data_IF_267690486817
#
_entry.id   IF_267690486817
#
_cell.length_a   1.000
_cell.length_b   1.000
_cell.length_c   1.000
_cell.angle_alpha   90.00
_cell.angle_beta   90.00
_cell.angle_gamma   90.00
#
_symmetry.space_group_name_H-M   'P 1'
#
loop_
_entity.id
_entity.type
_entity.pdbx_description
1 polymer ?
#
# COMPACT_ATOMS: atom_id res chain seq x y z
N UNK A 1 -17.65 0.94 4.80
CA UNK A 1 -18.18 0.04 3.64
C UNK A 1 -19.44 0.57 3.66
N UNK A 2 -20.12 1.00 2.45
CA UNK A 2 -21.31 0.90 1.90
C UNK A 2 -21.89 -0.45 1.31
N UNK A 3 -23.32 -0.70 1.41
CA UNK A 3 -23.38 -2.13 1.26
C UNK A 3 -23.24 -2.41 -0.06
N UNK A 4 -23.44 -1.63 -1.13
CA UNK A 4 -23.32 -2.07 -2.73
C UNK A 4 -21.64 -2.22 -2.81
N UNK A 5 -20.47 -1.76 -1.99
CA UNK A 5 -19.46 -1.95 -2.08
C UNK A 5 -19.10 -3.13 -1.48
N UNK A 6 -19.51 -3.84 -0.56
CA UNK A 6 -19.60 -4.68 0.44
C UNK A 6 -20.33 -6.05 -0.60
N UNK A 7 -21.25 -5.93 -0.84
CA UNK A 7 -22.11 -7.34 -2.29
C UNK A 7 -20.69 -7.29 -3.15
N UNK A 8 -20.16 -6.07 -4.12
CA UNK A 8 -19.07 -6.16 -4.77
C UNK A 8 -17.96 -6.97 -4.61
N UNK A 9 -17.50 -6.58 -3.59
CA UNK A 9 -16.18 -7.42 -3.25
C UNK A 9 -16.89 -8.90 -2.54
N UNK A 10 -17.58 -9.04 -2.18
CA UNK A 10 -18.43 -10.60 -1.71
C UNK A 10 -18.24 -11.26 -3.59
N UNK A 11 -18.97 -10.99 -4.03
CA UNK A 11 -18.61 -11.56 -5.18
C UNK A 11 -17.66 -11.77 -6.24
N UNK A 12 -17.04 -11.01 -5.61
CA UNK A 12 -15.88 -11.56 -6.14
C UNK A 12 -14.81 -12.29 -5.43
N UNK A 13 -15.04 -12.21 -4.33
CA UNK A 13 -14.34 -13.43 -2.85
C UNK A 13 -14.62 -14.49 -2.84
N UNK A 14 -15.79 -14.71 -3.46
CA UNK A 14 -16.74 -16.07 -2.69
C UNK A 14 -16.36 -17.09 -3.43
N UNK A 15 -15.66 -16.98 -4.38
CA UNK A 15 -15.59 -18.39 -5.04
C UNK A 15 -13.82 -18.73 -4.47
N UNK A 16 -13.13 -18.03 -3.66
CA UNK A 16 -12.07 -17.72 -3.50
C UNK A 16 -11.75 -18.04 -1.86
N UNK A 17 -13.13 -17.80 -1.08
CA UNK A 17 -13.16 -17.97 0.84
C UNK A 17 -14.31 -19.37 0.56
N UNK A 18 -14.71 -19.57 0.12
CA UNK A 18 -16.19 -20.68 -0.31
C UNK A 18 -15.56 -22.02 0.78
N UNK A 19 -15.89 -22.89 1.35
CA UNK A 19 -15.42 -24.14 2.33
C UNK A 19 -16.61 -24.83 1.52
N UNK A 20 -16.81 -26.04 1.80
CA UNK A 20 -17.48 -27.12 1.86
C UNK A 20 -18.36 -27.73 3.05
N UNK A 21 -19.38 -27.76 3.07
CA UNK A 21 -19.91 -28.49 4.46
C UNK A 21 -18.89 -29.57 4.23
N UNK A 22 -19.01 -30.40 6.05
CA UNK A 22 -18.60 -31.58 5.76
C UNK A 22 -19.92 -32.46 6.83
N UNK A 23 -19.23 -33.65 6.93
CA UNK A 23 -20.62 -34.57 7.60
C UNK A 23 -20.93 -34.19 9.05
N UNK A 24 -19.76 -33.42 9.67
CA UNK A 24 -19.74 -32.86 10.93
C UNK A 24 -20.38 -31.25 11.32
N UNK A 25 -20.40 -30.74 10.10
CA UNK A 25 -20.60 -29.65 10.49
C UNK A 25 -20.69 -28.55 9.12
N UNK A 26 -21.89 -27.67 9.62
CA UNK A 26 -21.51 -26.61 8.61
C UNK A 26 -20.40 -25.25 7.99
N UNK A 27 -20.23 -25.72 7.13
CA UNK A 27 -19.09 -24.75 6.52
C UNK A 27 -19.31 -23.32 6.85
N UNK A 28 -18.38 -22.12 7.82
CA UNK A 28 -18.66 -20.85 7.80
C UNK A 28 -18.94 -19.86 6.46
N UNK A 29 -20.13 -19.90 6.54
CA UNK A 29 -20.09 -18.61 4.89
C UNK A 29 -19.16 -17.50 4.76
N UNK A 30 -19.17 -17.89 3.29
CA UNK A 30 -18.15 -16.30 2.40
C UNK A 30 -18.60 -15.09 3.36
N UNK A 31 -20.08 -15.07 3.55
CA UNK A 31 -20.43 -13.85 4.32
C UNK A 31 -19.60 -13.42 5.28
N UNK A 32 -19.65 -14.64 6.48
CA UNK A 32 -19.57 -14.59 7.88
C UNK A 32 -17.99 -14.40 7.44
N UNK A 33 -17.16 -15.32 6.86
CA UNK A 33 -16.02 -14.47 6.91
C UNK A 33 -15.44 -13.20 6.50
N UNK A 34 -16.13 -12.84 5.44
CA UNK A 34 -15.67 -11.73 5.09
C UNK A 34 -16.40 -10.71 6.02
N UNK A 35 -17.19 -10.57 6.59
CA UNK A 35 -17.52 -9.56 7.80
C UNK A 35 -16.23 -9.22 8.87
N UNK A 36 -15.87 -11.02 9.21
CA UNK A 36 -14.81 -10.89 10.00
C UNK A 36 -13.85 -10.19 10.03
N UNK A 37 -13.28 -10.85 8.63
CA UNK A 37 -12.11 -10.06 8.50
C UNK A 37 -12.32 -8.66 8.43
N UNK A 38 -13.11 -7.98 7.49
CA UNK A 38 -13.15 -6.33 8.04
C UNK A 38 -13.71 -5.82 9.23
N UNK A 39 -13.81 -6.47 9.97
CA UNK A 39 -14.34 -6.21 11.61
C UNK A 39 -12.99 -6.07 12.09
N UNK A 40 -12.01 -6.95 11.67
CA UNK A 40 -10.81 -6.79 12.73
C UNK A 40 -10.25 -5.89 11.63
N UNK A 41 -10.07 -5.81 10.53
CA UNK A 41 -9.05 -5.01 10.26
C UNK A 41 -10.09 -3.30 10.64
N UNK A 42 -10.86 -3.08 10.31
CA UNK A 42 -11.67 -1.87 10.80
C UNK A 42 -11.37 -1.58 12.41
N UNK A 43 -11.44 -2.60 13.26
CA UNK A 43 -11.17 -2.00 15.05
C UNK A 43 -9.77 -2.85 15.37
N UNK A 44 -8.90 -3.58 14.79
CA UNK A 44 -7.95 -4.05 15.21
C UNK A 44 -8.26 -4.41 17.07
N UNK A 45 -9.34 -5.26 16.76
CA UNK A 45 -9.33 -5.86 18.12
C UNK A 45 -8.76 -7.56 18.29
N UNK A 46 -8.77 -7.93 19.10
CA UNK A 46 -8.43 -9.28 19.81
C UNK A 46 -9.80 -10.13 19.33
N UNK A 47 -8.67 -11.17 18.60
CA UNK A 47 -9.66 -12.64 18.23
C UNK A 47 -10.55 -12.92 19.36
N UNK A 48 -10.22 -13.16 20.40
CA UNK A 48 -10.75 -13.26 21.43
C UNK A 48 -12.35 -12.02 21.74
N UNK A 49 -12.22 -11.06 21.40
CA UNK A 49 -13.14 -9.98 21.73
C UNK A 49 -13.96 -10.58 20.28
N UNK A 50 -13.50 -10.69 18.87
CA UNK A 50 -14.18 -10.83 17.53
C UNK A 50 -15.04 -12.15 17.86
N UNK A 51 -14.58 -13.13 18.72
CA UNK A 51 -15.55 -14.67 19.18
C UNK A 51 -16.80 -14.60 19.18
N UNK A 52 -17.10 -13.23 20.53
CA UNK A 52 -18.38 -12.74 21.28
C UNK A 52 -19.34 -12.21 20.60
N UNK A 53 -18.86 -11.40 18.66
CA UNK A 53 -19.76 -11.28 18.21
C UNK A 53 -19.85 -12.05 17.04
N UNK A 54 -19.10 -13.16 16.66
CA UNK A 54 -18.92 -13.94 15.41
C UNK A 54 -19.68 -15.44 15.99
N UNK A 55 -19.86 -15.99 16.68
CA UNK A 55 -19.43 -16.83 17.28
C UNK A 55 -18.61 -18.16 16.58
N UNK A 56 -17.65 -17.80 16.53
CA UNK A 56 -15.99 -18.82 15.92
C UNK A 56 -15.18 -18.92 17.07
N UNK A 57 -14.41 -19.40 17.05
CA UNK A 57 -13.66 -19.93 17.75
C UNK A 57 -12.37 -18.80 17.29
N UNK A 58 -11.31 -18.50 18.54
CA UNK A 58 -9.91 -17.76 17.88
C UNK A 58 -9.53 -18.16 16.76
N UNK A 59 -8.95 -19.40 17.03
CA UNK A 59 -8.07 -20.05 15.77
C UNK A 59 -8.60 -20.35 14.42
N UNK A 60 -10.06 -20.74 14.74
CA UNK A 60 -10.39 -20.29 13.15
C UNK A 60 -10.54 -19.21 13.03
N UNK A 61 -11.01 -17.94 13.44
CA UNK A 61 -10.91 -16.35 13.47
C UNK A 61 -9.69 -16.26 12.31
N UNK A 62 -8.45 -16.64 13.07
CA UNK A 62 -6.91 -16.47 12.35
C UNK A 62 -6.47 -16.39 11.35
N UNK A 63 -7.25 -17.58 10.71
CA UNK A 63 -6.75 -18.49 10.00
C UNK A 63 -7.53 -17.84 8.65
N UNK A 64 -8.90 -17.88 8.69
CA UNK A 64 -10.06 -17.17 7.99
C UNK A 64 -9.56 -15.84 7.61
N UNK A 65 -9.20 -14.75 8.49
CA UNK A 65 -9.06 -13.84 8.58
C UNK A 65 -7.55 -14.03 7.51
N UNK A 66 -6.44 -14.31 7.29
CA UNK A 66 -5.39 -14.25 6.79
C UNK A 66 -6.09 -14.60 5.40
N UNK A 67 -6.90 -16.09 5.14
CA UNK A 67 -7.35 -16.97 4.00
C UNK A 67 -7.76 -15.53 3.46
N UNK A 68 -8.89 -14.88 3.92
CA UNK A 68 -9.86 -13.95 3.46
C UNK A 68 -8.86 -12.00 3.00
N UNK A 69 -7.97 -11.97 3.51
CA UNK A 69 -6.86 -11.21 3.14
C UNK A 69 -6.06 -11.48 1.48
N UNK A 70 -5.27 -12.91 1.50
CA UNK A 70 -4.81 -13.48 0.51
C UNK A 70 -5.63 -13.79 -0.60
N UNK A 71 -7.27 -13.96 -0.71
CA UNK A 71 -8.10 -13.72 -1.58
C UNK A 71 -8.69 -12.55 -1.59
N UNK A 72 -8.48 -11.47 -1.07
CA UNK A 72 -8.95 -9.97 -1.75
C UNK A 72 -7.80 -9.10 -2.35
N UNK A 73 -6.22 -9.78 -1.97
CA UNK A 73 -5.14 -9.54 -2.96
C UNK A 73 -5.33 -9.52 -4.37
N UNK A 74 -6.13 -11.05 -4.04
CA UNK A 74 -6.26 -11.73 -5.37
C UNK A 74 -7.24 -11.31 -6.35
N UNK A 75 -8.34 -11.44 -5.87
CA UNK A 75 -9.83 -10.63 -6.18
C UNK A 75 -9.39 -8.94 -7.04
N UNK A 76 -8.36 -8.43 -6.10
CA UNK A 76 -8.37 -7.07 -6.64
C UNK A 76 -7.07 -6.57 -7.08
N UNK A 77 -6.40 -7.70 -7.54
CA UNK A 77 -4.97 -7.14 -8.07
C UNK A 77 -4.55 -6.44 -9.06
N UNK A 78 -6.19 -6.57 -10.05
CA UNK A 78 -5.88 -5.76 -11.27
C UNK A 78 -6.33 -4.47 -10.88
N UNK A 79 -6.76 -3.80 -9.79
CA UNK A 79 -6.35 -2.65 -9.27
C UNK A 79 -5.11 -1.74 -8.90
N UNK A 80 -4.44 -2.75 -8.63
CA UNK A 80 -3.02 -1.72 -8.68
C UNK A 80 -2.23 -2.72 -9.59
N UNK A 81 -1.57 -1.59 -10.34
CA UNK A 81 -0.91 -1.64 -11.29
C UNK A 81 0.49 -1.10 -11.29
N UNK A 82 1.47 -1.33 -11.72
CA UNK A 82 2.97 -0.83 -12.16
C UNK A 82 2.45 -0.49 -13.29
N UNK A 83 3.03 1.06 -14.22
CA UNK A 83 2.77 1.40 -15.09
C UNK A 83 4.34 0.09 -15.91
N UNK A 84 3.84 -0.16 -17.06
CA UNK A 84 4.41 -1.75 -17.29
C UNK A 84 5.15 -0.77 -18.97
N UNK A 85 4.78 0.04 -19.66
CA UNK A 85 5.63 0.85 -20.62
C UNK A 85 6.25 1.92 -20.19
N UNK A 86 7.02 2.87 -21.21
CA UNK A 86 7.65 4.31 -21.50
C UNK A 86 6.10 5.02 -21.09
N UNK A 87 5.59 4.98 -22.22
CA UNK A 87 4.34 5.73 -22.45
C UNK A 87 3.56 6.03 -21.31
N UNK A 88 3.57 4.99 -20.37
CA UNK A 88 2.74 4.95 -19.33
C UNK A 88 3.23 6.01 -18.29
N UNK A 89 4.92 5.46 -17.81
CA UNK A 89 5.37 6.29 -17.14
C UNK A 89 5.38 8.19 -17.48
N UNK A 90 5.30 8.23 -18.85
CA UNK A 90 5.39 9.47 -19.30
C UNK A 90 3.86 10.14 -18.80
N UNK A 91 3.10 9.66 -18.93
CA UNK A 91 1.75 9.81 -18.99
C UNK A 91 1.56 10.46 -17.37
N UNK A 92 2.33 9.19 -16.31
CA UNK A 92 2.37 9.91 -15.12
C UNK A 92 3.10 11.07 -14.57
N UNK A 93 4.17 10.88 -15.19
CA UNK A 93 4.95 12.21 -15.18
C UNK A 93 4.55 13.84 -15.55
N UNK A 94 3.32 13.90 -16.60
CA UNK A 94 3.01 14.71 -17.19
C UNK A 94 1.46 15.09 -15.97
N UNK A 95 1.22 13.81 -15.81
CA UNK A 95 -0.24 14.41 -14.65
C UNK A 95 0.82 15.13 -13.20
N UNK A 96 1.81 14.17 -13.07
CA UNK A 96 2.27 15.14 -11.62
C UNK A 96 3.19 16.18 -11.94
N UNK A 97 3.26 16.87 -13.21
CA UNK A 97 3.54 18.25 -14.04
C UNK A 97 2.39 18.89 -13.45
N UNK A 98 1.27 18.79 -14.05
CA UNK A 98 0.01 19.22 -14.20
C UNK A 98 -0.29 19.81 -12.56
N UNK A 99 -0.77 18.70 -11.88
CA UNK A 99 -1.15 19.30 -10.54
C UNK A 99 0.04 19.22 -9.19
N UNK A 100 1.16 19.23 -9.54
CA UNK A 100 1.98 19.43 -8.65
C UNK A 100 2.82 20.58 -8.92
N UNK A 101 3.55 20.83 -10.69
CA UNK A 101 4.17 21.59 -10.73
C UNK A 101 5.61 20.72 -10.62
N UNK A 102 6.25 19.59 -11.16
CA UNK A 102 6.86 18.49 -10.46
C UNK A 102 7.47 17.72 -12.11
N UNK A 103 7.98 18.49 -12.86
CA UNK A 103 8.55 17.83 -14.29
C UNK A 103 8.92 16.64 -13.78
N UNK A 104 8.92 14.81 -14.80
CA UNK A 104 9.42 14.04 -14.76
C UNK A 104 9.77 13.16 -13.19
N UNK A 105 8.16 13.42 -12.67
CA UNK A 105 8.21 12.75 -11.24
C UNK A 105 7.62 11.78 -12.31
N UNK A 106 8.25 10.31 -11.81
CA UNK A 106 7.14 9.20 -11.78
C UNK A 106 5.98 8.84 -10.95
N UNK A 107 6.40 8.96 -9.43
CA UNK A 107 5.62 8.57 -8.06
C UNK A 107 6.34 9.30 -6.95
N UNK A 108 5.36 9.12 -5.75
CA UNK A 108 5.99 9.08 -4.68
C UNK A 108 5.87 8.45 -3.81
N UNK A 109 6.93 8.04 -3.19
CA UNK A 109 7.36 6.95 -2.15
C UNK A 109 7.99 7.48 -0.40
N UNK A 110 6.77 6.51 0.34
CA UNK A 110 6.99 7.18 1.72
C UNK A 110 7.09 6.09 2.49
N UNK A 111 7.17 5.88 3.59
CA UNK A 111 7.48 4.70 4.70
C UNK A 111 6.23 4.94 6.08
N UNK A 112 5.69 3.62 5.70
CA UNK A 112 4.84 3.95 7.74
C UNK A 112 5.41 2.39 7.77
N UNK A 113 5.47 3.26 9.66
CA UNK A 113 6.19 1.79 10.36
C UNK A 113 4.43 1.17 10.87
N UNK A 114 4.43 -0.20 10.91
CA UNK A 114 3.56 -1.14 11.54
C UNK A 114 3.90 -1.94 12.14
N UNK A 115 3.63 -1.60 14.25
CA UNK A 115 4.10 -2.37 15.06
C UNK A 115 3.53 -3.79 14.79
N UNK A 116 4.85 -5.32 14.85
CA UNK A 116 4.29 -6.11 15.08
C UNK A 116 4.58 -6.59 16.60
N UNK A 117 4.38 -7.16 16.89
CA UNK A 117 4.03 -7.83 18.58
C UNK A 117 5.21 -9.16 18.20
N UNK A 118 6.40 -9.43 18.87
CA UNK A 118 7.52 -9.84 19.16
C UNK A 118 8.32 -10.34 17.69
N UNK A 119 8.40 -9.28 16.98
CA UNK A 119 8.72 -9.10 15.92
C UNK A 119 10.36 -10.10 16.15
N UNK A 120 10.37 -11.11 15.60
CA UNK A 120 11.92 -12.04 15.40
C UNK A 120 12.86 -12.19 14.56
N UNK A 121 12.62 -11.11 13.47
CA UNK A 121 13.20 -11.54 12.29
C UNK A 121 14.44 -9.95 12.44
N UNK A 122 16.02 -10.29 12.16
CA UNK A 122 16.98 -9.63 12.20
C UNK A 122 17.66 -8.27 10.89
N UNK A 123 16.84 -9.04 9.64
CA UNK A 123 16.86 -7.90 8.53
C UNK A 123 15.88 -7.30 8.29
N UNK A 124 16.17 -6.11 7.46
CA UNK A 124 15.41 -5.31 6.05
C UNK A 124 15.67 -5.95 5.18
N UNK A 125 14.93 -7.03 4.70
CA UNK A 125 14.53 -7.66 3.51
C UNK A 125 14.51 -6.39 2.69
N UNK A 126 14.71 -6.59 1.33
CA UNK A 126 14.99 -5.06 -0.12
C UNK A 126 13.53 -5.69 -0.58
N UNK A 127 12.66 -4.52 -0.72
CA UNK A 127 11.46 -4.99 -1.88
C UNK A 127 11.31 -5.21 -2.70
N UNK A 128 10.77 -5.82 -3.66
CA UNK A 128 10.74 -6.88 -5.01
C UNK A 128 10.70 -5.06 -6.05
N UNK A 129 10.14 -4.18 -5.54
CA UNK A 129 10.21 -2.80 -6.06
C UNK A 129 11.42 -2.08 -6.33
N UNK A 130 12.21 -2.83 -4.98
CA UNK A 130 13.20 -1.70 -5.52
C UNK A 130 14.33 -2.40 -5.77
N UNK A 131 14.79 -3.77 -5.70
CA UNK A 131 15.40 -4.70 -6.43
C UNK A 131 14.99 -4.33 -8.01
N UNK A 132 13.91 -4.53 -8.53
CA UNK A 132 13.62 -3.83 -10.33
C UNK A 132 14.08 -2.59 -10.73
N UNK A 133 13.74 -1.58 -9.22
CA UNK A 133 14.48 -0.30 -9.57
C UNK A 133 15.78 -0.54 -9.84
N UNK A 134 16.53 -1.03 -9.12
CA UNK A 134 17.93 -1.38 -9.16
C UNK A 134 18.53 -1.71 -10.30
N UNK A 135 17.65 -2.67 -10.97
CA UNK A 135 18.11 -3.86 -12.03
C UNK A 135 17.84 -3.25 -12.97
N UNK A 136 17.22 -1.85 -13.33
CA UNK A 136 16.30 -1.02 -14.23
C UNK A 136 15.37 -1.90 -15.39
N UNK A 137 14.47 -3.25 -14.62
CA UNK A 137 13.36 -3.84 -15.27
C UNK A 137 12.20 -2.92 -14.93
N UNK A 138 11.65 -1.79 -14.81
CA UNK A 138 10.86 -1.07 -14.59
C UNK A 138 10.35 -0.22 -15.98
N UNK A 139 11.49 -0.26 -16.98
CA UNK A 139 10.87 0.68 -18.63
C UNK A 139 10.69 1.69 -17.86
N UNK A 140 11.69 2.37 -17.34
CA UNK A 140 11.67 4.24 -16.87
C UNK A 140 12.40 4.75 -17.91
N UNK A 141 11.35 5.78 -18.34
CA UNK A 141 12.15 6.48 -19.74
C UNK A 141 13.56 7.24 -19.24
N UNK A 142 14.25 7.43 -20.59
CA UNK A 142 15.47 7.86 -20.67
C UNK A 142 15.30 9.62 -19.98
N UNK A 143 16.77 10.31 -19.87
CA UNK A 143 16.52 11.53 -19.78
C UNK A 143 16.28 12.47 -20.59
N UNK A 144 15.59 13.09 -20.33
CA UNK A 144 14.68 13.78 -21.21
C UNK A 144 15.13 15.72 -21.33
N UNK A 145 14.43 16.43 -21.93
CA UNK A 145 14.87 17.66 -21.27
C UNK A 145 13.50 18.43 -20.70
N UNK A 146 13.85 19.32 -19.88
CA UNK A 146 12.92 20.04 -18.99
C UNK A 146 12.33 20.74 -19.71
N UNK A 147 10.84 21.08 -19.61
CA UNK A 147 9.72 21.44 -20.19
C UNK A 147 10.21 23.14 -19.92
N UNK A 148 10.27 23.58 -21.12
CA UNK A 148 10.70 25.04 -21.40
C UNK A 148 12.31 25.62 -21.03
N UNK A 149 12.95 24.21 -20.78
CA UNK A 149 14.54 24.41 -20.80
C UNK A 149 15.57 23.58 -21.49
N UNK A 150 16.75 23.73 -21.95
CA UNK A 150 17.52 23.07 -22.49
C UNK A 150 18.25 22.27 -21.91
N UNK A 151 17.82 22.39 -20.50
CA UNK A 151 18.62 20.95 -18.89
C UNK A 151 17.94 19.89 -19.28
N UNK A 152 18.65 18.89 -19.38
CA UNK A 152 18.23 17.61 -19.62
C UNK A 152 17.98 16.70 -18.34
N UNK A 153 17.15 16.28 -17.24
CA UNK A 153 16.90 16.06 -15.88
C UNK A 153 16.65 14.32 -16.28
N UNK A 154 17.14 13.36 -15.46
CA UNK A 154 16.47 11.90 -15.40
C UNK A 154 14.64 11.64 -15.45
N UNK A 155 14.18 10.95 -15.47
CA UNK A 155 13.18 10.62 -14.44
C UNK A 155 12.98 10.21 -13.27
N UNK A 156 12.22 10.56 -12.15
CA UNK A 156 12.59 10.17 -10.82
C UNK A 156 11.09 10.16 -10.14
N UNK A 157 11.56 9.42 -8.91
CA UNK A 157 10.73 9.07 -7.76
C UNK A 157 11.10 10.06 -6.72
N UNK A 158 9.85 11.00 -5.90
CA UNK A 158 10.24 11.39 -4.77
C UNK A 158 9.62 11.09 -3.24
N UNK A 159 11.17 10.72 -2.54
CA UNK A 159 10.63 10.93 -1.13
C UNK A 159 11.18 11.72 -0.19
N UNK A 160 11.05 10.74 1.36
CA UNK A 160 11.28 11.88 2.62
C UNK A 160 12.85 11.76 2.51
N UNK A 161 13.47 12.26 3.70
CA UNK A 161 14.56 12.81 3.83
C UNK A 161 15.76 11.71 4.48
N UNK A 162 15.12 10.60 4.82
CA UNK A 162 15.12 8.63 5.69
C UNK A 162 15.35 8.44 4.25
N UNK A 163 15.28 8.53 3.17
CA UNK A 163 15.18 7.79 1.84
C UNK A 163 16.78 8.66 1.08
N UNK A 164 17.59 7.68 0.66
CA UNK A 164 18.91 8.35 0.17
C UNK A 164 18.90 8.58 -1.50
N UNK A 165 19.34 9.67 -1.36
CA UNK A 165 19.34 10.31 -2.97
C UNK A 165 19.93 9.32 -3.71
N UNK A 166 19.27 9.03 -5.13
CA UNK A 166 19.66 8.35 -6.20
C UNK A 166 19.36 8.93 -7.38
N UNK A 167 19.95 7.91 -8.73
CA UNK A 167 19.25 8.90 -10.42
C UNK A 167 18.38 8.79 -10.11
N UNK A 168 17.09 7.88 -9.39
CA UNK A 168 16.10 8.10 -10.09
C UNK A 168 15.64 8.26 -8.95
N UNK A 169 15.90 8.75 -7.66
CA UNK A 169 15.05 9.03 -6.32
C UNK A 169 15.77 10.55 -5.83
N UNK A 170 14.69 11.15 -5.89
CA UNK A 170 14.30 12.25 -4.98
C UNK A 170 14.39 12.89 -3.97
N UNK A 171 15.05 13.29 -3.13
CA UNK A 171 14.71 14.40 -1.70
C UNK A 171 14.67 14.99 -1.25
N UNK A 172 14.36 16.20 -0.29
CA UNK A 172 14.48 17.41 -0.30
C UNK A 172 15.60 18.15 0.42
N UNK A 173 15.71 19.18 -0.23
CA UNK A 173 17.06 19.65 0.59
C UNK A 173 16.84 19.91 1.84
N UNK A 174 18.22 19.84 2.48
CA UNK A 174 18.15 19.96 4.15
C UNK A 174 17.65 21.56 4.39
N UNK A 175 16.70 21.75 5.70
CA UNK A 175 16.56 22.88 6.18
C UNK A 175 17.69 24.14 6.10
N UNK A 176 18.85 23.54 6.84
CA UNK A 176 20.01 24.10 6.96
C UNK A 176 20.57 24.85 5.72
N UNK A 177 20.01 24.88 4.73
CA UNK A 177 21.13 25.30 3.94
C UNK A 177 20.05 25.67 2.80
N UNK A 178 18.87 26.15 2.74
CA UNK A 178 17.64 26.67 2.18
C UNK A 178 17.51 27.84 1.67
N UNK A 179 17.78 28.07 0.27
CA UNK A 179 17.81 29.52 -0.12
C UNK A 179 16.57 29.22 -0.79
N UNK A 180 16.21 30.42 -1.00
CA UNK A 180 14.97 30.35 -2.26
C UNK A 180 14.22 29.50 -3.06
N UNK A 181 15.38 29.14 -4.10
CA UNK A 181 14.95 28.35 -5.19
C UNK A 181 15.09 27.00 -4.70
N UNK A 182 15.78 26.48 -3.35
CA UNK A 182 15.99 25.39 -2.73
C UNK A 182 14.29 25.23 -2.22
N UNK A 183 13.84 25.98 -1.31
CA UNK A 183 12.81 26.11 -0.64
C UNK A 183 11.27 26.13 -1.57
N UNK A 184 11.53 26.63 -2.96
CA UNK A 184 10.26 26.23 -3.90
C UNK A 184 10.47 25.13 -4.39
N UNK A 185 11.61 23.97 -4.90
CA UNK A 185 11.84 22.66 -5.25
C UNK A 185 11.31 22.00 -3.59
N UNK A 186 11.76 22.27 -2.68
CA UNK A 186 10.88 21.78 -1.20
C UNK A 186 9.75 21.71 -1.26
N UNK A 187 8.99 23.17 -1.33
CA UNK A 187 7.66 23.16 -1.44
C UNK A 187 6.46 22.40 -2.65
N UNK A 188 7.88 22.16 -3.74
CA UNK A 188 6.89 21.01 -4.65
C UNK A 188 6.91 19.69 -4.37
N UNK A 189 7.99 19.49 -4.18
CA UNK A 189 8.47 18.25 -3.82
C UNK A 189 7.72 17.65 -2.53
N UNK A 190 7.52 18.38 -1.73
CA UNK A 190 6.15 17.82 -0.61
C UNK A 190 4.74 18.04 -1.16
N UNK A 191 4.78 18.77 -1.86
CA UNK A 191 3.20 18.50 -2.57
C UNK A 191 3.39 17.82 -3.27
N UNK A 192 3.73 17.13 -4.63
CA UNK A 192 3.66 16.03 -5.08
C UNK A 192 3.90 14.41 -3.96
N UNK A 193 4.04 14.82 -2.54
CA UNK A 193 4.47 13.70 -1.50
C UNK A 193 3.38 13.73 -0.84
N UNK A 194 2.47 14.75 -0.93
CA UNK A 194 0.67 14.68 -0.05
C UNK A 194 -0.19 13.45 -0.93
N UNK A 195 0.14 13.13 -1.94
CA UNK A 195 -0.71 11.97 -2.59
C UNK A 195 0.02 10.91 -1.82
N UNK A 196 0.76 10.21 -1.39
CA UNK A 196 1.10 9.27 -0.50
C UNK A 196 0.71 9.00 0.82
N UNK A 197 1.18 10.60 1.62
CA UNK A 197 0.95 11.24 2.79
C UNK A 197 -0.48 11.11 3.10
N UNK A 198 -1.50 11.26 2.30
CA UNK A 198 -2.98 11.43 2.20
C UNK A 198 -3.36 10.01 2.61
N UNK A 199 -2.77 9.21 1.46
CA UNK A 199 -3.25 7.99 1.42
C UNK A 199 -3.04 6.65 2.73
N UNK A 200 -1.72 7.21 3.27
CA UNK A 200 -1.59 6.44 5.09
C UNK A 200 -2.28 7.05 5.60
N UNK A 201 -2.45 8.45 5.59
CA UNK A 201 -3.81 8.72 6.33
C UNK A 201 -5.28 8.05 6.23
N UNK A 202 -5.94 7.70 4.91
CA UNK A 202 -6.93 7.35 5.33
C UNK A 202 -6.45 5.91 5.42
N UNK A 203 -5.48 5.10 4.95
CA UNK A 203 -5.34 3.75 5.31
C UNK A 203 -5.45 3.38 6.83
N UNK A 204 -4.80 4.47 7.49
CA UNK A 204 -4.64 4.20 9.35
C UNK A 204 -6.30 4.80 9.67
N UNK A 205 -6.40 5.54 9.30
CA UNK A 205 -7.92 5.85 9.38
C UNK A 205 -8.95 5.02 9.84
N UNK A 206 -8.75 4.17 8.60
CA UNK A 206 -10.16 3.33 7.84
C UNK A 206 -9.86 2.16 8.37
N UNK A 207 -8.51 1.60 8.90
CA UNK A 207 -7.85 0.25 9.54
C UNK A 207 -7.19 0.46 10.51
N UNK A 208 -8.16 0.61 11.85
CA UNK A 208 -7.14 1.16 13.08
C UNK A 208 -6.69 -0.36 13.46
N UNK A 209 -6.59 -1.40 13.00
CA UNK A 209 -5.48 -2.51 13.02
C UNK A 209 -4.13 -2.22 12.98
N UNK A 210 -4.07 -0.96 11.89
CA UNK A 210 -2.54 -0.08 11.83
C UNK A 210 -2.69 0.77 12.74
N UNK A 211 -3.12 1.01 13.92
CA UNK A 211 -3.03 1.96 14.99
C UNK A 211 -2.23 0.99 16.55
N UNK A 212 -2.59 0.24 16.68
CA UNK A 212 -2.01 -1.12 17.46
C UNK A 212 -0.98 -2.38 16.97
N UNK A 213 -0.48 -2.39 18.06
CA UNK A 213 1.15 -3.91 18.03
C UNK A 213 -0.20 -4.95 17.57
N UNK A 214 0.47 -5.53 16.38
CA UNK A 214 -0.73 -6.16 15.23
C UNK A 214 0.58 -7.82 15.90
N UNK A 215 -0.80 -8.51 16.92
CA UNK A 215 -0.22 -9.75 17.25
C UNK A 215 -0.39 -11.07 15.93
N UNK A 216 0.59 -10.70 15.49
CA UNK A 216 0.75 -11.63 13.99
C UNK A 216 2.49 -12.00 13.62
N UNK A 217 2.66 -13.43 12.77
CA UNK A 217 3.44 -13.53 11.87
C UNK A 217 3.90 -12.10 10.90
N UNK A 218 5.23 -11.63 11.20
CA UNK A 218 5.54 -10.72 9.48
C UNK A 218 5.04 -10.89 8.68
N UNK A 219 4.88 -12.28 7.81
CA UNK A 219 3.86 -13.57 6.95
C UNK A 219 2.49 -12.58 6.49
N UNK A 220 1.44 -12.60 7.72
CA UNK A 220 0.48 -12.74 7.91
C UNK A 220 0.12 -10.85 8.15
N UNK A 221 1.39 -10.34 8.74
CA UNK A 221 0.99 -9.00 8.44
C UNK A 221 1.15 -8.01 7.08
N UNK A 222 1.65 -8.98 6.14
CA UNK A 222 1.67 -8.15 4.91
C UNK A 222 0.76 -8.76 4.33
N UNK A 223 0.22 -9.90 4.18
CA UNK A 223 -1.24 -10.38 3.94
C UNK A 223 -2.30 -9.23 4.27
N UNK A 224 -2.14 -8.73 5.39
CA UNK A 224 -3.14 -7.68 6.13
C UNK A 224 -2.98 -6.57 5.38
N UNK A 225 -1.57 -6.15 5.08
CA UNK A 225 -1.61 -4.83 4.56
C UNK A 225 -1.90 -4.69 3.26
N UNK A 226 -1.74 -5.25 2.51
CA UNK A 226 -1.46 -5.71 1.20
C UNK A 226 -2.99 -5.99 0.66
N UNK A 227 -3.90 -6.53 1.56
CA UNK A 227 -5.50 -6.40 1.28
C UNK A 227 -6.02 -5.17 1.38
N UNK A 228 -5.51 -4.44 2.92
CA UNK A 228 -6.12 -3.34 3.00
C UNK A 228 -5.82 -1.94 1.98
N UNK A 229 -4.46 -1.76 1.40
CA UNK A 229 -4.44 -1.35 0.46
C UNK A 229 -5.03 -1.68 -0.57
N UNK A 230 -5.53 -2.52 -1.16
CA UNK A 230 -6.30 -3.44 -1.98
C UNK A 230 -7.30 -2.77 -2.15
N UNK A 231 -7.97 -2.53 -0.83
CA UNK A 231 -9.51 -2.49 -0.54
C UNK A 231 -9.57 -0.86 -0.34
N UNK A 232 -8.42 0.42 -0.46
CA UNK A 232 -8.72 1.45 0.48
C UNK A 232 -9.08 2.61 -0.99
#
# INVERSE_FOLDING_TARGET
>A
MDENAFQILLSKVVRLIGKKDTVLREAISPHVRLIATLRFLATGRSFQDLTFSMRVSPQALGEIIIETCVAIRKALQNFIQLPKSEEEWKQVAHDFEEKWQFPHCLGAVDGKHIQIKNLRIPALVPSVFYDSLKKGELNIPLPEHLPGSNKTAPYVFVGDEAFELQDNFMKPYSFSVLNHERRIFNYRLSRGRRIVENFFGILVSRFTVFQKPINLSPTEVNAIVLACCTIS
#
